data_IF_230098333436
#
_entry.id   IF_230098333436
#
_cell.length_a   1.000
_cell.length_b   1.000
_cell.length_c   1.000
_cell.angle_alpha   90.00
_cell.angle_beta   90.00
_cell.angle_gamma   90.00
#
_symmetry.space_group_name_H-M   'P 1'
#
loop_
_entity.id
_entity.type
_entity.pdbx_description
1 polymer ?
#
# COMPACT_ATOMS: atom_id res chain seq x y z
N UNK A 1 -10.12 -3.84 -10.64
CA UNK A 1 -11.17 -4.85 -11.40
C UNK A 1 -11.16 -3.83 -12.79
N UNK A 2 -11.23 -2.26 -12.42
CA UNK A 2 -11.71 -1.93 -13.59
C UNK A 2 -10.25 -1.82 -14.37
N UNK A 3 -8.90 -2.03 -14.10
CA UNK A 3 -7.90 -2.80 -15.16
C UNK A 3 -8.15 -3.67 -16.10
N UNK A 4 -8.89 -4.83 -14.95
CA UNK A 4 -8.47 -5.95 -15.91
C UNK A 4 -9.76 -6.06 -17.01
N UNK A 5 -10.53 -5.46 -16.32
CA UNK A 5 -12.05 -5.47 -17.14
C UNK A 5 -11.82 -4.59 -17.91
N UNK A 6 -10.86 -3.30 -18.58
CA UNK A 6 -10.23 -2.95 -19.48
C UNK A 6 -9.64 -3.11 -20.46
N UNK A 7 -8.74 -3.71 -20.17
CA UNK A 7 -7.59 -4.18 -20.62
C UNK A 7 -7.93 -5.49 -21.59
N UNK A 8 -9.08 -6.41 -21.24
CA UNK A 8 -9.69 -7.58 -21.90
C UNK A 8 -10.85 -7.10 -22.57
N UNK A 9 -11.36 -5.85 -22.30
CA UNK A 9 -12.36 -5.46 -23.62
C UNK A 9 -11.88 -5.04 -24.77
N UNK A 10 -10.92 -3.93 -24.66
CA UNK A 10 -10.25 -3.21 -25.25
C UNK A 10 -9.00 -3.74 -26.14
N UNK A 11 -8.71 -4.92 -25.59
CA UNK A 11 -8.14 -5.75 -26.38
C UNK A 11 -8.13 -7.07 -26.58
N UNK A 12 -8.05 -7.35 -28.01
CA UNK A 12 -8.90 -8.86 -28.56
C UNK A 12 -8.47 -10.15 -28.36
N UNK A 13 -6.69 -9.84 -27.99
CA UNK A 13 -6.00 -11.04 -27.80
C UNK A 13 -5.12 -10.81 -27.05
N UNK A 14 -5.17 -10.33 -25.97
CA UNK A 14 -4.29 -9.62 -24.83
C UNK A 14 -4.72 -11.16 -23.64
N UNK A 15 -3.64 -11.33 -22.84
CA UNK A 15 -3.91 -12.25 -21.66
C UNK A 15 -3.94 -11.15 -20.50
N UNK A 16 -4.70 -11.49 -19.51
CA UNK A 16 -4.87 -10.92 -18.43
C UNK A 16 -4.14 -12.11 -17.30
N UNK A 17 -3.29 -12.53 -16.43
CA UNK A 17 -3.09 -13.38 -15.83
C UNK A 17 -3.01 -12.98 -14.12
N UNK A 18 -3.50 -12.84 -12.88
CA UNK A 18 -3.97 -12.60 -11.84
C UNK A 18 -3.55 -13.44 -10.52
N UNK A 19 -2.56 -13.26 -9.95
CA UNK A 19 -2.20 -13.71 -8.70
C UNK A 19 -2.90 -13.16 -7.31
N UNK A 20 -3.94 -13.53 -6.80
CA UNK A 20 -4.83 -12.89 -6.03
C UNK A 20 -4.67 -13.53 -4.30
N UNK A 21 -3.74 -13.00 -3.39
CA UNK A 21 -3.30 -13.30 -1.97
C UNK A 21 -4.97 -12.93 -1.39
N UNK A 22 -5.22 -13.84 -0.66
CA UNK A 22 -6.64 -13.34 0.64
C UNK A 22 -6.36 -13.96 1.57
N UNK A 23 -7.20 -13.69 3.06
CA UNK A 23 -7.05 -14.44 3.73
C UNK A 23 -8.36 -16.01 4.18
N UNK A 24 -9.41 -15.58 3.27
CA UNK A 24 -9.90 -16.71 2.96
C UNK A 24 -10.74 -16.52 1.98
N UNK A 25 -11.80 -17.49 1.41
CA UNK A 25 -12.41 -17.43 0.17
C UNK A 25 -13.26 -16.13 0.58
N UNK A 26 -14.09 -16.50 1.67
CA UNK A 26 -15.20 -15.12 2.16
C UNK A 26 -14.85 -13.91 2.30
N UNK A 27 -13.25 -13.78 2.79
CA UNK A 27 -13.16 -12.22 2.51
C UNK A 27 -12.28 -11.96 1.49
N UNK A 28 -12.72 -12.93 0.42
CA UNK A 28 -11.61 -12.57 -0.92
C UNK A 28 -13.23 -11.08 -1.58
N UNK A 29 -12.84 -10.21 -1.76
CA UNK A 29 -13.01 -9.25 -2.49
C UNK A 29 -13.79 -9.27 -3.99
N UNK A 30 -14.26 -9.04 -4.69
CA UNK A 30 -14.97 -9.39 -6.10
C UNK A 30 -14.75 -10.02 -6.55
N UNK A 31 -14.93 -11.27 -6.08
CA UNK A 31 -15.40 -12.83 -6.20
C UNK A 31 -16.11 -13.05 -7.27
N UNK A 32 -17.42 -12.47 -7.55
CA UNK A 32 -18.49 -12.60 -8.29
C UNK A 32 -18.34 -11.63 -10.03
N UNK A 33 -17.29 -10.62 -9.50
CA UNK A 33 -16.48 -10.25 -10.56
C UNK A 33 -15.67 -11.14 -11.58
N UNK A 34 -14.63 -11.58 -10.74
CA UNK A 34 -13.83 -12.61 -11.45
C UNK A 34 -14.21 -13.56 -12.09
N UNK A 35 -15.51 -14.38 -11.06
CA UNK A 35 -16.25 -15.53 -11.98
C UNK A 35 -16.90 -14.83 -13.41
N UNK A 36 -16.98 -13.97 -13.60
CA UNK A 36 -17.83 -13.73 -14.35
C UNK A 36 -16.57 -13.02 -15.63
N UNK A 37 -15.63 -12.52 -15.32
CA UNK A 37 -14.22 -12.41 -16.34
C UNK A 37 -13.96 -13.88 -16.61
N UNK A 38 -14.37 -15.15 -16.13
CA UNK A 38 -13.44 -15.99 -15.89
C UNK A 38 -14.26 -16.63 -17.10
N UNK A 39 -15.66 -16.41 -16.73
CA UNK A 39 -16.33 -16.89 -17.97
C UNK A 39 -16.73 -16.10 -19.16
N UNK A 40 -16.41 -15.14 -19.20
CA UNK A 40 -16.59 -14.41 -20.44
C UNK A 40 -15.14 -14.43 -21.08
N UNK A 41 -14.09 -14.46 -20.60
CA UNK A 41 -13.07 -14.48 -21.14
C UNK A 41 -12.39 -15.68 -20.37
N UNK A 42 -12.41 -17.25 -21.24
CA UNK A 42 -11.75 -18.08 -20.69
C UNK A 42 -10.57 -18.69 -21.11
N UNK A 43 -10.17 -17.73 -22.31
CA UNK A 43 -8.77 -18.70 -22.72
C UNK A 43 -7.63 -16.99 -22.64
N UNK A 44 -8.40 -16.03 -21.88
CA UNK A 44 -7.98 -14.76 -21.90
C UNK A 44 -7.31 -14.16 -20.10
N UNK A 45 -8.41 -15.10 -19.41
CA UNK A 45 -8.38 -14.48 -17.86
C UNK A 45 -8.10 -15.39 -17.52
N UNK A 46 -7.22 -15.71 -16.70
CA UNK A 46 -6.64 -16.47 -15.28
C UNK A 46 -6.32 -15.85 -14.01
N UNK A 47 -7.08 -16.48 -13.39
CA UNK A 47 -6.95 -16.40 -11.64
C UNK A 47 -6.72 -17.56 -10.87
N UNK A 48 -5.34 -17.28 -10.25
CA UNK A 48 -4.92 -18.05 -9.21
C UNK A 48 -4.83 -17.27 -7.54
N UNK A 49 -5.57 -17.90 -6.88
CA UNK A 49 -5.97 -17.20 -5.54
C UNK A 49 -4.95 -18.34 -4.21
N UNK A 50 -4.14 -17.37 -3.57
CA UNK A 50 -3.92 -18.13 -2.49
C UNK A 50 -4.01 -17.43 -1.21
N UNK A 51 -4.87 -18.38 -0.35
CA UNK A 51 -5.11 -17.88 0.73
C UNK A 51 -4.13 -18.57 1.73
N UNK A 52 -3.86 -17.47 2.79
CA UNK A 52 -2.83 -17.36 4.14
C UNK A 52 -3.70 -17.96 5.49
N UNK A 53 -5.23 -18.28 5.40
CA UNK A 53 -5.93 -18.42 6.72
C UNK A 53 -7.10 -20.21 6.21
N UNK A 54 -6.74 -20.39 5.23
CA UNK A 54 -8.01 -21.41 4.94
C UNK A 54 -7.60 -21.93 3.77
N UNK A 55 -7.74 -23.54 4.00
CA UNK A 55 -6.72 -24.56 2.94
C UNK A 55 -8.48 -24.61 2.33
N UNK A 56 -7.83 -24.81 1.32
CA UNK A 56 -9.35 -24.49 0.27
C UNK A 56 -8.68 -25.19 -1.43
N UNK A 57 -9.31 -26.17 -1.72
CA UNK A 57 -9.09 -27.20 -3.06
C UNK A 57 -9.05 -26.34 -4.21
N UNK A 58 -9.51 -25.39 -4.50
CA UNK A 58 -9.56 -24.55 -5.25
C UNK A 58 -8.45 -23.69 -5.32
N UNK A 59 -7.66 -23.12 -4.18
CA UNK A 59 -6.59 -22.35 -4.04
C UNK A 59 -5.42 -22.79 -3.34
N UNK A 60 -4.38 -22.27 -3.55
CA UNK A 60 -2.83 -22.43 -2.81
C UNK A 60 -3.56 -22.04 -1.43
N UNK A 61 -2.91 -23.17 -0.65
CA UNK A 61 -2.57 -22.43 0.99
C UNK A 61 -1.19 -21.89 1.24
N UNK A 62 -1.21 -20.69 1.76
CA UNK A 62 -0.02 -19.28 2.00
C UNK A 62 -0.49 -17.44 1.82
N UNK A 63 0.76 -17.33 1.09
CA UNK A 63 1.07 -16.26 1.20
C UNK A 63 1.72 -15.48 -0.29
N UNK A 64 1.48 -14.91 -0.84
CA UNK A 64 2.17 -14.38 -2.21
C UNK A 64 3.32 -14.69 -1.65
N UNK A 65 4.21 -15.70 -2.41
CA UNK A 65 5.39 -15.72 -2.03
C UNK A 65 6.64 -16.18 -3.53
N UNK A 66 7.84 -16.86 -3.33
CA UNK A 66 8.77 -16.73 -4.54
C UNK A 66 7.78 -18.22 -5.09
N UNK A 67 7.45 -19.44 -4.21
CA UNK A 67 7.16 -20.76 -5.28
C UNK A 67 6.18 -20.15 -5.64
N UNK A 68 4.71 -19.57 -4.74
CA UNK A 68 3.91 -18.88 -5.42
C UNK A 68 3.91 -17.75 -6.98
N UNK A 69 4.52 -17.42 -6.96
CA UNK A 69 4.82 -16.24 -8.13
C UNK A 69 5.38 -17.12 -9.45
N UNK A 70 6.61 -18.00 -8.70
CA UNK A 70 7.45 -18.96 -10.16
C UNK A 70 6.37 -20.03 -10.48
N UNK A 71 5.51 -20.36 -9.57
CA UNK A 71 4.04 -21.72 -10.30
C UNK A 71 3.40 -20.48 -11.12
N UNK A 72 2.99 -19.65 -10.95
CA UNK A 72 2.27 -18.69 -12.30
C UNK A 72 3.18 -18.88 -13.61
N UNK A 73 4.29 -18.16 -13.41
CA UNK A 73 5.44 -17.93 -14.18
C UNK A 73 5.43 -19.25 -15.54
N UNK A 74 5.79 -20.11 -14.21
CA UNK A 74 5.33 -21.62 -15.11
C UNK A 74 4.98 -21.94 -16.19
N UNK A 75 3.36 -21.78 -15.58
CA UNK A 75 1.92 -21.90 -16.29
C UNK A 75 1.37 -21.19 -17.16
N UNK A 76 2.07 -20.11 -17.12
CA UNK A 76 2.91 -19.35 -18.69
C UNK A 76 3.58 -18.61 -19.00
N UNK A 77 4.54 -20.23 -18.72
CA UNK A 77 6.09 -20.07 -19.52
C UNK A 77 6.04 -19.54 -21.20
N UNK A 78 4.91 -19.93 -22.02
CA UNK A 78 5.24 -19.25 -23.43
C UNK A 78 4.51 -17.90 -22.94
N UNK A 79 4.36 -17.43 -22.02
CA UNK A 79 3.31 -16.01 -22.52
C UNK A 79 4.63 -15.02 -21.96
N UNK A 80 4.79 -13.89 -22.97
CA UNK A 80 5.70 -13.02 -23.18
C UNK A 80 4.92 -11.79 -21.97
N UNK A 81 4.85 -11.75 -20.95
CA UNK A 81 4.41 -10.32 -20.16
C UNK A 81 4.77 -9.33 -20.86
N UNK A 82 4.05 -8.25 -21.32
CA UNK A 82 4.46 -7.07 -21.61
C UNK A 82 4.62 -6.14 -20.51
N UNK A 83 3.85 -5.99 -19.05
CA UNK A 83 3.83 -5.74 -17.92
C UNK A 83 2.95 -6.03 -16.77
N UNK A 84 3.90 -5.90 -15.76
CA UNK A 84 3.56 -6.93 -14.65
C UNK A 84 3.42 -6.01 -13.49
N UNK A 85 2.11 -5.83 -12.80
CA UNK A 85 1.94 -5.11 -11.93
C UNK A 85 1.97 -5.60 -10.59
N UNK A 86 2.40 -4.98 -9.47
CA UNK A 86 2.48 -5.20 -8.10
C UNK A 86 2.15 -4.58 -6.99
N UNK A 87 1.28 -4.90 -6.09
CA UNK A 87 0.19 -3.82 -5.35
C UNK A 87 -0.14 -5.22 -3.99
N UNK A 88 0.54 -4.22 -2.95
CA UNK A 88 0.18 -5.12 -1.49
C UNK A 88 1.51 -4.95 -0.87
N UNK A 89 1.78 -5.37 0.80
CA UNK A 89 3.01 -5.05 1.31
C UNK A 89 4.13 -4.99 1.03
N UNK A 90 4.92 -4.43 0.98
CA UNK A 90 6.34 -3.76 0.54
C UNK A 90 7.01 -5.78 0.71
N UNK A 91 7.03 -6.30 1.30
CA UNK A 91 7.99 -7.79 2.12
C UNK A 91 7.39 -8.45 0.98
N UNK A 92 6.19 -8.19 0.55
CA UNK A 92 5.66 -9.35 -0.56
C UNK A 92 5.95 -8.44 -2.08
N UNK A 93 6.34 -7.26 -2.53
CA UNK A 93 6.14 -6.45 -3.31
C UNK A 93 8.23 -6.96 -3.87
N UNK A 94 9.14 -6.68 -2.41
CA UNK A 94 10.56 -6.56 -2.72
C UNK A 94 10.87 -8.83 -3.49
N UNK A 95 9.99 -9.34 -2.32
CA UNK A 95 10.00 -10.91 -2.70
C UNK A 95 9.54 -11.14 -4.32
N UNK A 96 8.50 -10.53 -4.65
CA UNK A 96 8.17 -10.75 -5.86
C UNK A 96 9.21 -10.39 -7.06
N UNK A 97 9.92 -8.96 -7.13
CA UNK A 97 10.87 -8.50 -7.70
C UNK A 97 12.15 -8.82 -7.61
N UNK A 98 12.34 -9.95 -6.90
CA UNK A 98 13.72 -10.55 -6.59
C UNK A 98 13.62 -11.74 -7.45
N UNK A 99 12.06 -12.42 -7.30
CA UNK A 99 11.93 -13.66 -8.01
C UNK A 99 11.94 -13.46 -9.40
N UNK A 100 10.98 -12.36 -9.88
CA UNK A 100 10.86 -11.76 -11.01
C UNK A 100 12.39 -11.50 -11.92
N UNK A 101 13.15 -11.34 -11.39
CA UNK A 101 14.68 -11.39 -11.50
C UNK A 101 15.38 -12.29 -12.13
N UNK A 102 14.95 -13.33 -10.96
CA UNK A 102 15.55 -14.62 -11.76
C UNK A 102 15.10 -15.65 -12.23
N UNK A 103 14.31 -14.85 -12.69
CA UNK A 103 13.07 -15.42 -13.83
C UNK A 103 13.05 -14.51 -15.30
N UNK A 104 14.63 -13.79 -15.26
CA UNK A 104 15.30 -13.12 -16.48
C UNK A 104 14.01 -12.27 -16.89
N UNK A 105 12.70 -12.15 -16.50
CA UNK A 105 11.94 -10.77 -16.60
C UNK A 105 12.08 -9.29 -16.43
N UNK A 106 12.86 -8.52 -17.22
CA UNK A 106 12.97 -7.25 -17.43
C UNK A 106 12.29 -6.15 -16.39
N UNK A 107 13.09 -5.40 -15.36
CA UNK A 107 12.93 -4.76 -14.59
C UNK A 107 12.13 -3.06 -15.04
N UNK A 108 12.21 -2.75 -16.00
CA UNK A 108 11.48 -2.06 -16.72
C UNK A 108 9.91 -2.39 -17.15
N UNK A 109 9.57 -3.48 -17.08
CA UNK A 109 8.16 -4.37 -17.04
C UNK A 109 7.22 -3.87 -15.50
N UNK A 110 7.90 -3.99 -14.54
CA UNK A 110 7.55 -4.28 -13.31
C UNK A 110 7.03 -3.13 -13.07
N UNK A 111 6.00 -2.23 -12.78
CA UNK A 111 5.09 -1.54 -12.10
C UNK A 111 4.86 -1.61 -10.51
N UNK A 112 4.56 -1.29 -9.79
CA UNK A 112 4.37 -1.23 -8.29
C UNK A 112 4.12 -0.40 -7.57
N UNK A 113 3.08 -0.56 -7.00
CA UNK A 113 2.54 0.31 -5.67
C UNK A 113 2.43 -0.33 -4.19
N UNK A 114 3.10 0.39 -3.30
CA UNK A 114 3.31 0.05 -1.85
C UNK A 114 2.63 0.18 -0.82
N UNK A 115 1.83 -0.92 -0.53
CA UNK A 115 1.55 -0.44 0.68
C UNK A 115 1.94 -0.79 1.85
N UNK A 116 2.37 0.80 2.26
CA UNK A 116 3.18 0.99 3.52
C UNK A 116 2.03 0.54 5.04
N UNK A 117 1.82 -0.46 5.31
CA UNK A 117 1.55 -0.55 6.60
C UNK A 117 2.67 -0.28 7.74
N UNK A 118 3.05 0.96 8.18
CA UNK A 118 4.12 0.81 9.26
C UNK A 118 3.77 0.11 10.34
N UNK A 119 4.71 -1.10 10.67
CA UNK A 119 4.00 -2.00 11.90
C UNK A 119 3.90 -0.95 13.17
N UNK A 120 2.45 -1.04 13.34
CA UNK A 120 1.80 -0.74 14.68
C UNK A 120 2.63 -1.20 15.95
N UNK A 121 3.59 -0.46 16.38
CA UNK A 121 4.19 -1.02 17.72
C UNK A 121 3.65 -0.74 18.79
N UNK A 122 2.59 -2.34 19.09
CA UNK A 122 1.69 -2.18 20.23
C UNK A 122 2.37 -2.13 21.75
N UNK A 123 3.25 -1.16 21.39
CA UNK A 123 3.51 -0.51 22.53
C UNK A 123 3.25 0.63 23.42
N UNK A 124 2.06 0.39 24.03
CA UNK A 124 1.22 1.10 25.36
C UNK A 124 2.30 1.80 26.57
N UNK A 125 3.72 1.78 25.65
CA UNK A 125 4.82 3.18 26.88
C UNK A 125 4.28 4.43 26.60
N UNK A 126 2.97 4.71 28.04
CA UNK A 126 2.69 5.87 28.03
C UNK A 126 4.11 6.93 29.25
N UNK A 127 4.96 6.99 28.48
CA UNK A 127 6.40 7.90 28.82
C UNK A 127 6.80 8.98 28.64
N UNK A 128 6.89 8.73 27.12
CA UNK A 128 7.66 9.69 26.28
C UNK A 128 7.41 10.27 25.06
N UNK A 129 6.27 10.19 24.68
CA UNK A 129 5.52 10.43 23.19
C UNK A 129 5.35 12.13 23.41
N UNK A 130 4.78 12.63 22.33
CA UNK A 130 4.48 13.67 22.16
C UNK A 130 2.88 14.56 21.91
N UNK A 131 2.54 15.35 22.35
CA UNK A 131 1.74 16.32 22.54
C UNK A 131 1.40 17.29 21.08
N UNK A 132 0.53 16.99 20.00
CA UNK A 132 -0.13 17.25 19.21
C UNK A 132 -0.96 17.98 18.93
N UNK A 133 -1.17 19.32 18.33
CA UNK A 133 -2.49 19.88 18.27
C UNK A 133 -2.48 19.82 16.37
N UNK A 134 -3.59 19.28 16.30
CA UNK A 134 -4.20 18.87 14.93
C UNK A 134 -5.21 20.28 14.37
N UNK A 135 -4.62 20.89 13.22
CA UNK A 135 -5.65 21.80 12.93
C UNK A 135 -6.19 21.42 11.79
N UNK A 136 -7.38 20.68 11.17
CA UNK A 136 -7.98 20.55 10.55
C UNK A 136 -9.31 20.84 10.27
N UNK A 137 -10.02 21.04 9.01
CA UNK A 137 -11.49 21.30 8.72
C UNK A 137 -11.53 22.77 9.59
N UNK A 138 -10.94 23.74 10.04
CA UNK A 138 -10.90 25.05 11.11
C UNK A 138 -10.91 24.24 12.54
N UNK A 139 -11.02 23.01 12.46
CA UNK A 139 -11.27 22.61 14.02
C UNK A 139 -9.89 22.10 14.73
N UNK A 140 -9.82 22.40 16.06
CA UNK A 140 -8.00 22.48 16.75
C UNK A 140 -8.44 20.84 17.57
N UNK A 141 -7.88 19.66 17.09
CA UNK A 141 -7.77 18.34 18.06
C UNK A 141 -6.56 18.35 18.37
N UNK A 142 -7.40 18.21 19.93
CA UNK A 142 -5.86 17.49 21.23
C UNK A 142 -5.74 16.05 20.38
N UNK A 143 -4.36 15.92 20.06
CA UNK A 143 -3.12 14.63 19.93
C UNK A 143 -2.38 13.83 20.83
N UNK A 144 -2.75 12.67 21.31
CA UNK A 144 -1.42 12.29 22.40
C UNK A 144 -0.46 11.19 20.84
N UNK A 145 0.53 11.65 20.89
CA UNK A 145 1.81 10.85 20.00
C UNK A 145 2.48 9.98 20.30
N UNK A 146 2.67 8.62 20.70
CA UNK A 146 3.50 7.67 21.08
C UNK A 146 4.92 7.88 20.10
N UNK A 147 5.86 7.65 21.39
CA UNK A 147 7.51 7.84 20.93
C UNK A 147 7.15 6.50 19.57
N UNK A 148 8.07 6.91 18.71
CA UNK A 148 8.10 6.50 17.14
C UNK A 148 6.77 6.29 16.44
N UNK A 149 5.60 6.76 16.62
CA UNK A 149 4.41 6.31 16.30
C UNK A 149 4.24 7.63 15.06
N UNK A 150 3.71 7.83 13.59
CA UNK A 150 3.92 8.71 12.76
C UNK A 150 2.32 9.56 13.22
N UNK A 151 2.56 10.66 12.56
CA UNK A 151 1.16 12.13 13.01
C UNK A 151 0.24 11.00 12.61
N UNK A 152 0.34 10.89 11.15
CA UNK A 152 -1.48 10.02 11.02
C UNK A 152 -1.74 8.94 11.54
N UNK A 153 -0.81 7.77 11.65
CA UNK A 153 -1.40 6.45 12.73
C UNK A 153 -1.69 7.10 13.88
N UNK A 154 -0.92 8.15 14.71
CA UNK A 154 -1.59 8.29 15.94
C UNK A 154 -3.14 9.09 15.39
N UNK A 155 -3.42 10.00 14.89
CA UNK A 155 -4.34 10.65 14.45
C UNK A 155 -5.65 9.49 14.17
N UNK A 156 -5.49 8.58 13.20
CA UNK A 156 -6.42 7.24 13.07
C UNK A 156 -6.44 6.49 13.62
N UNK A 157 -5.34 6.13 15.10
CA UNK A 157 -5.38 5.45 16.10
C UNK A 157 -6.89 6.32 17.45
N UNK A 158 -7.03 7.69 17.02
CA UNK A 158 -8.33 8.50 17.60
C UNK A 158 -9.14 8.64 17.15
N UNK A 159 -9.54 8.14 15.96
CA UNK A 159 -10.25 7.95 14.91
C UNK A 159 -10.34 9.77 14.18
N UNK A 160 -9.54 10.56 13.80
CA UNK A 160 -9.24 12.19 13.51
C UNK A 160 -9.54 11.69 12.05
N UNK A 161 -10.41 12.03 11.55
CA UNK A 161 -10.45 11.65 9.55
C UNK A 161 -9.29 12.85 8.85
N UNK A 162 -8.37 12.53 9.34
CA UNK A 162 -7.69 13.40 8.69
C UNK A 162 -7.40 13.12 7.34
N UNK A 163 -7.15 13.53 5.86
CA UNK A 163 -6.71 13.22 4.62
C UNK A 163 -5.77 12.16 4.72
N UNK A 164 -5.45 10.84 3.73
CA UNK A 164 -4.62 10.42 3.48
C UNK A 164 -4.76 9.42 2.23
N UNK A 165 -3.74 8.46 1.73
CA UNK A 165 -4.10 7.78 0.87
C UNK A 165 -3.22 6.43 0.57
N UNK A 166 -1.77 6.81 0.19
CA UNK A 166 -0.82 5.80 0.00
C UNK A 166 -0.03 5.25 1.01
N UNK A 167 -0.07 6.08 2.42
CA UNK A 167 0.72 5.80 3.70
C UNK A 167 2.13 5.53 3.42
N UNK A 168 2.60 6.06 2.29
CA UNK A 168 4.38 5.54 1.97
C UNK A 168 4.91 6.47 1.19
N UNK A 169 4.85 7.54 1.83
CA UNK A 169 5.71 8.84 1.49
C UNK A 169 5.91 8.90 -0.20
N UNK A 170 4.87 8.44 -0.94
CA UNK A 170 4.99 8.66 -2.50
C UNK A 170 3.52 9.27 -3.15
N UNK A 171 2.95 10.24 -2.25
CA UNK A 171 1.57 10.42 -2.69
C UNK A 171 1.86 11.93 -2.12
N UNK A 172 1.01 12.68 -2.10
CA UNK A 172 0.72 14.26 -1.31
C UNK A 172 -0.76 14.29 -0.52
N UNK A 173 -1.41 13.47 -0.63
CA UNK A 173 -2.90 13.09 -0.24
C UNK A 173 -2.77 13.61 1.38
N UNK A 174 -1.86 13.37 2.61
CA UNK A 174 -1.47 13.31 3.72
C UNK A 174 -0.36 14.70 4.14
N UNK A 175 -0.55 15.71 3.24
CA UNK A 175 0.67 16.90 3.05
C UNK A 175 -0.12 17.62 5.01
N UNK A 176 0.56 17.85 5.74
CA UNK A 176 0.37 19.12 6.57
C UNK A 176 1.81 19.74 6.61
N UNK A 177 1.50 20.98 7.93
CA UNK A 177 2.58 22.35 7.49
C UNK A 177 2.81 21.58 8.93
N UNK A 178 3.91 22.34 9.63
CA UNK A 178 4.08 21.97 10.98
C UNK A 178 4.15 23.57 11.26
N UNK A 179 3.21 24.16 12.33
CA UNK A 179 3.53 25.70 12.76
C UNK A 179 4.36 25.96 13.72
N UNK A 180 4.42 24.95 14.87
CA UNK A 180 5.33 24.64 16.03
C UNK A 180 5.96 23.62 15.99
N UNK A 181 6.97 22.84 16.57
CA UNK A 181 8.00 22.01 16.81
C UNK A 181 8.37 21.73 15.41
N UNK A 182 8.85 20.20 15.76
CA UNK A 182 9.73 19.79 14.63
C UNK A 182 9.27 18.22 14.52
N UNK A 183 9.48 17.79 13.46
CA UNK A 183 9.05 15.75 12.90
C UNK A 183 10.45 15.63 12.00
N UNK A 184 10.68 14.51 11.73
CA UNK A 184 11.35 14.09 11.01
C UNK A 184 10.75 13.03 10.19
N UNK A 185 10.90 13.00 8.95
CA UNK A 185 9.98 11.94 8.07
C UNK A 185 10.83 10.64 7.82
N UNK A 186 10.22 9.47 8.19
CA UNK A 186 11.31 7.95 7.84
C UNK A 186 11.45 8.51 5.83
N UNK A 187 10.22 8.30 5.24
CA UNK A 187 10.38 8.18 4.15
C UNK A 187 10.10 9.49 2.96
N UNK A 188 10.40 10.07 2.23
CA UNK A 188 9.85 11.38 1.60
C UNK A 188 10.26 10.90 -0.11
N UNK A 189 9.38 10.79 -1.31
CA UNK A 189 9.81 10.82 -2.46
C UNK A 189 9.10 12.04 -3.04
N UNK A 190 8.51 12.83 -2.82
CA UNK A 190 7.33 13.83 -3.02
C UNK A 190 8.27 15.46 -2.90
N UNK A 191 8.41 15.65 -1.73
CA UNK A 191 8.27 17.09 -0.89
C UNK A 191 9.71 17.10 -1.44
N UNK A 192 10.09 18.50 -1.97
CA UNK A 192 11.17 18.88 -2.47
C UNK A 192 12.20 19.97 -0.83
N UNK A 193 13.24 20.13 -0.93
CA UNK A 193 13.94 20.40 0.18
C UNK A 193 12.98 21.53 0.11
N UNK A 194 12.78 22.80 -0.29
CA UNK A 194 12.17 24.00 -0.33
C UNK A 194 10.80 23.96 0.53
N UNK A 195 10.18 23.04 0.36
CA UNK A 195 8.29 22.73 0.52
C UNK A 195 8.81 22.25 2.37
N UNK A 196 10.06 21.33 2.48
CA UNK A 196 10.75 20.99 3.86
C UNK A 196 10.93 21.89 4.35
N UNK A 197 11.66 23.17 4.23
CA UNK A 197 12.14 24.05 4.74
C UNK A 197 10.97 25.00 5.52
N UNK A 198 9.91 25.19 4.15
CA UNK A 198 8.75 25.91 4.88
C UNK A 198 7.75 25.18 5.98
N UNK A 199 8.28 23.94 5.99
CA UNK A 199 7.82 23.11 6.88
C UNK A 199 6.51 22.35 6.48
N UNK A 200 6.63 21.79 5.57
CA UNK A 200 5.34 20.82 4.91
C UNK A 200 6.35 19.29 5.22
N UNK A 201 5.33 18.57 5.74
CA UNK A 201 5.66 17.33 6.03
C UNK A 201 4.51 16.07 5.76
N UNK A 202 5.02 14.87 5.40
CA UNK A 202 4.01 14.25 4.98
C UNK A 202 3.65 13.08 6.11
N UNK A 203 2.60 13.45 6.49
CA UNK A 203 1.89 12.87 8.03
C UNK A 203 1.91 11.63 8.45
N UNK A 204 1.96 10.68 7.21
CA UNK A 204 2.15 10.00 7.23
C UNK A 204 3.74 8.74 7.56
N UNK A 205 4.82 9.54 7.18
CA UNK A 205 5.94 9.28 7.30
C UNK A 205 6.83 10.15 8.85
N UNK A 206 5.85 11.40 9.12
CA UNK A 206 6.52 12.19 9.94
C UNK A 206 6.30 11.73 11.71
N UNK A 207 7.46 11.37 12.16
CA UNK A 207 7.35 11.33 13.65
C UNK A 207 8.15 12.62 14.15
N UNK A 208 7.25 12.70 15.56
CA UNK A 208 7.51 14.07 15.88
C UNK A 208 8.66 14.07 16.79
N UNK A 209 9.84 14.74 16.99
CA UNK A 209 10.88 14.99 17.86
C UNK A 209 11.04 15.78 19.09
N UNK A 210 10.14 16.77 19.11
CA UNK A 210 9.67 17.74 19.85
C UNK A 210 8.49 17.05 21.19
N UNK A 211 8.08 17.50 22.35
CA UNK A 211 7.52 17.37 22.95
C UNK A 211 6.17 18.05 22.78
N UNK A 212 5.99 18.80 22.43
CA UNK A 212 5.02 19.56 21.88
C UNK A 212 5.01 19.99 20.12
N UNK A 213 3.72 19.34 19.59
CA UNK A 213 4.00 19.88 17.97
C UNK A 213 2.55 20.24 17.38
N UNK A 214 1.97 21.34 16.55
CA UNK A 214 1.27 21.81 16.03
C UNK A 214 1.10 21.65 14.63
N UNK A 215 0.69 20.83 13.79
CA UNK A 215 0.44 20.36 12.97
C UNK A 215 -0.72 20.84 11.95
N UNK A 216 -0.67 21.46 10.92
CA UNK A 216 -1.95 22.17 10.20
C UNK A 216 -2.14 22.05 9.28
N UNK A 217 -3.17 20.99 8.43
CA UNK A 217 -4.00 20.66 6.90
C UNK A 217 -4.60 21.49 6.28
N UNK A 218 -4.69 22.76 6.79
CA UNK A 218 -5.51 23.59 6.35
C UNK A 218 -4.82 24.85 5.55
N UNK A 219 -3.15 24.44 5.86
CA UNK A 219 -2.47 25.61 5.30
C UNK A 219 -1.49 24.68 4.77
N UNK A 220 -1.37 24.39 3.30
CA UNK A 220 -1.20 23.65 3.19
C UNK A 220 -0.87 24.06 1.46
#
# INVERSE_FOLDING_TARGET
>A
MSLVSDILAKNETGVFVLGYGNKTKASTMFTGAIEELKSIYPKRFYCYNIYSKENNPEATFGRVDSDFISYILKQHSETKFEKILLCGPEKMIETAKETLKKADDPEDKVLYELFYSNPVSENNDKGNGSSAKIIYDEEILDLDIPEKMTILDAALQKNIDVPYSCQGGVCSSCIAKITSGSATMIQNNILTDSEIEEGLVLTCQAVPETKEITVNFDDV
#
